data_IF_377425020951
#
_entry.id   IF_377425020951
#
_cell.length_a   1.000
_cell.length_b   1.000
_cell.length_c   1.000
_cell.angle_alpha   90.00
_cell.angle_beta   90.00
_cell.angle_gamma   90.00
#
_symmetry.space_group_name_H-M   'P 1'
#
loop_
_entity.id
_entity.type
_entity.pdbx_description
1 polymer ?
#
# COMPACT_ATOMS: atom_id res chain seq x y z
N UNK A 1 -2.72 -5.50 -27.49
CA UNK A 1 -4.02 -4.90 -27.55
C UNK A 1 -4.20 -3.87 -27.72
N UNK A 2 -5.51 -3.10 -27.62
CA UNK A 2 -5.73 -1.95 -27.25
C UNK A 2 -6.02 -2.04 -26.00
N UNK A 3 -6.21 -1.17 -25.13
CA UNK A 3 -6.78 -1.03 -23.53
C UNK A 3 -8.50 -0.78 -23.48
N UNK A 4 -9.48 -1.37 -22.59
CA UNK A 4 -10.29 -0.71 -21.69
C UNK A 4 -10.21 -0.47 -20.69
N UNK A 5 -10.23 0.80 -20.46
CA UNK A 5 -10.46 1.02 -18.81
C UNK A 5 -11.87 1.11 -18.19
N UNK A 6 -11.75 0.05 -16.73
CA UNK A 6 -12.80 0.72 -16.01
C UNK A 6 -12.49 1.01 -15.28
N UNK A 7 -12.79 2.36 -14.54
CA UNK A 7 -12.97 3.11 -13.38
C UNK A 7 -13.60 3.17 -12.25
N UNK A 8 -12.76 3.53 -11.33
CA UNK A 8 -13.61 2.93 -9.62
C UNK A 8 -14.73 1.56 -9.78
N UNK A 9 -14.11 0.88 -10.36
CA UNK A 9 -14.52 -0.49 -9.93
C UNK A 9 -14.74 -1.13 -8.35
N UNK A 10 -16.04 -1.62 -7.82
CA UNK A 10 -16.40 -1.62 -6.84
C UNK A 10 -15.70 -2.91 -5.82
N UNK A 11 -14.37 -2.96 -5.48
CA UNK A 11 -14.30 -4.16 -4.98
C UNK A 11 -14.73 -4.90 -3.56
N UNK A 12 -15.49 -5.74 -3.29
CA UNK A 12 -16.31 -5.52 -2.26
C UNK A 12 -15.42 -6.62 -0.89
N UNK A 13 -15.22 -5.99 0.02
CA UNK A 13 -14.46 -6.80 1.37
C UNK A 13 -15.35 -7.75 2.19
N UNK A 14 -14.79 -8.55 3.09
CA UNK A 14 -15.43 -9.28 3.95
C UNK A 14 -16.40 -8.42 4.71
N UNK A 15 -15.79 -7.31 5.30
CA UNK A 15 -16.64 -6.96 5.82
C UNK A 15 -17.57 -5.65 5.70
N UNK A 16 -18.03 -5.60 4.20
CA UNK A 16 -18.73 -5.07 3.70
C UNK A 16 -18.07 -3.35 3.00
N UNK A 17 -16.76 -2.63 3.46
CA UNK A 17 -16.29 -2.05 2.88
C UNK A 17 -15.97 -2.28 1.75
N UNK A 18 -16.29 -1.13 1.04
CA UNK A 18 -15.56 -1.37 -0.97
C UNK A 18 -14.14 -0.26 -0.69
N UNK A 19 -13.64 -1.07 -1.99
CA UNK A 19 -11.73 -0.49 -2.31
C UNK A 19 -12.31 -0.56 -3.49
N UNK A 20 -11.74 0.62 -4.33
CA UNK A 20 -11.83 1.06 -5.38
C UNK A 20 -10.71 0.73 -5.84
N UNK A 21 -10.86 0.62 -7.34
CA UNK A 21 -9.98 -0.23 -8.46
C UNK A 21 -9.81 0.14 -9.59
N UNK A 22 -9.26 0.65 -10.68
CA UNK A 22 -9.08 0.71 -11.70
C UNK A 22 -8.60 -0.35 -12.67
N UNK A 23 -9.39 -0.84 -13.44
CA UNK A 23 -8.79 -1.97 -14.08
C UNK A 23 -8.74 -1.88 -15.58
N UNK A 24 -7.49 -2.33 -16.02
CA UNK A 24 -7.20 -1.77 -17.62
C UNK A 24 -7.16 -3.51 -18.05
N UNK A 25 -7.64 -3.28 -19.23
CA UNK A 25 -7.56 -4.69 -19.93
C UNK A 25 -7.92 -5.24 -21.27
N UNK A 26 -7.14 -6.22 -21.79
CA UNK A 26 -6.89 -6.22 -23.36
C UNK A 26 -8.37 -5.66 -24.07
N UNK A 27 -8.15 -4.96 -24.94
CA UNK A 27 -9.20 -4.45 -25.83
C UNK A 27 -9.09 -4.58 -27.59
N UNK A 28 -10.01 -5.23 -28.50
CA UNK A 28 -9.99 -4.97 -29.29
C UNK A 28 -9.66 -3.86 -30.52
N UNK A 29 -9.47 -3.27 -31.94
CA UNK A 29 -9.04 -2.00 -32.44
C UNK A 29 -10.27 -0.94 -31.60
N UNK A 30 -11.78 -2.04 -31.99
CA UNK A 30 -12.75 -1.20 -31.70
C UNK A 30 -13.09 -0.54 -30.39
N UNK A 31 -12.08 -0.56 -29.16
CA UNK A 31 -12.11 -0.98 -27.66
C UNK A 31 -12.99 -1.99 -27.46
N UNK A 32 -13.67 -2.48 -28.15
CA UNK A 32 -14.28 -4.03 -27.07
C UNK A 32 -13.43 -4.80 -26.68
N UNK A 33 -13.47 -4.99 -25.55
CA UNK A 33 -13.16 -6.09 -24.40
C UNK A 33 -12.65 -7.59 -25.26
N UNK A 34 -12.15 -7.99 -25.34
CA UNK A 34 -11.37 -9.08 -26.14
C UNK A 34 -11.52 -10.38 -25.38
N UNK A 35 -12.20 -11.30 -26.04
CA UNK A 35 -13.09 -12.16 -25.47
C UNK A 35 -11.57 -12.87 -24.91
N UNK A 36 -11.90 -13.92 -23.71
CA UNK A 36 -11.32 -14.87 -23.45
C UNK A 36 -10.83 -14.69 -21.52
N UNK A 37 -9.80 -15.63 -21.42
CA UNK A 37 -9.76 -15.28 -19.45
C UNK A 37 -8.29 -14.89 -19.67
N UNK A 38 -7.90 -14.19 -18.44
CA UNK A 38 -6.40 -13.50 -18.83
C UNK A 38 -5.61 -13.48 -17.45
N UNK A 39 -4.48 -13.77 -17.06
CA UNK A 39 -4.12 -13.73 -15.95
C UNK A 39 -3.78 -11.99 -15.37
N UNK A 40 -4.33 -11.70 -14.17
CA UNK A 40 -4.38 -10.38 -13.70
C UNK A 40 -2.78 -10.07 -12.99
N UNK A 41 -2.45 -8.71 -12.90
CA UNK A 41 -1.57 -8.18 -12.17
C UNK A 41 -2.51 -7.19 -11.26
N UNK A 42 -2.08 -7.36 -9.70
CA UNK A 42 -2.63 -6.33 -8.78
C UNK A 42 -1.39 -6.05 -7.86
N UNK A 43 -1.59 -4.26 -8.01
CA UNK A 43 -0.80 -3.56 -7.28
C UNK A 43 -2.05 -2.53 -6.61
N UNK A 44 -1.99 -3.18 -5.14
CA UNK A 44 -2.15 -2.21 -3.96
C UNK A 44 -1.67 -1.13 -3.19
N UNK A 45 -2.88 0.19 -3.76
CA UNK A 45 -1.65 1.11 -3.10
C UNK A 45 -1.63 2.12 -2.14
N UNK A 46 -1.28 3.01 -1.62
CA UNK A 46 -1.70 3.80 -0.67
C UNK A 46 -0.71 5.59 -1.43
N UNK A 47 -0.60 5.23 -2.45
CA UNK A 47 0.05 6.72 -3.53
C UNK A 47 -1.40 6.58 -4.72
N UNK A 48 -2.20 7.32 -4.56
CA UNK A 48 -3.23 7.22 -5.28
C UNK A 48 -3.37 6.73 -7.13
N UNK A 49 -4.23 5.50 -6.88
CA UNK A 49 -4.39 4.67 -8.28
C UNK A 49 -4.49 5.35 -9.87
N UNK A 50 -4.56 6.55 -9.32
CA UNK A 50 -4.73 7.93 -10.75
C UNK A 50 -3.12 8.63 -10.98
N UNK A 51 -2.25 8.56 -10.22
CA UNK A 51 -0.84 8.58 -10.62
C UNK A 51 -0.51 8.58 -11.65
N UNK A 52 -0.22 9.32 -12.46
CA UNK A 52 0.22 9.15 -13.92
C UNK A 52 1.70 8.39 -13.83
N UNK A 53 2.45 8.13 -12.77
CA UNK A 53 3.90 7.08 -12.93
C UNK A 53 3.13 6.07 -13.40
N UNK A 54 1.62 5.46 -13.57
CA UNK A 54 1.56 4.01 -13.87
C UNK A 54 1.43 4.01 -15.82
N UNK A 55 1.47 5.22 -15.91
CA UNK A 55 0.99 5.65 -17.56
C UNK A 55 2.10 4.94 -18.46
N UNK A 56 3.12 4.82 -17.59
CA UNK A 56 4.00 3.33 -18.55
C UNK A 56 4.12 1.91 -18.34
N UNK A 57 3.19 1.46 -17.45
CA UNK A 57 3.43 0.46 -16.68
C UNK A 57 2.72 -0.18 -17.18
N UNK A 58 0.97 0.24 -16.85
CA UNK A 58 0.15 -0.79 -17.40
C UNK A 58 0.02 -1.13 -19.04
N UNK A 59 0.42 0.03 -19.77
CA UNK A 59 0.58 -1.09 -20.97
C UNK A 59 1.19 -1.96 -21.69
N UNK A 60 2.20 -1.78 -20.50
CA UNK A 60 3.24 -3.16 -21.47
C UNK A 60 3.35 -4.30 -20.88
N UNK A 61 1.78 -4.19 -19.52
CA UNK A 61 1.22 -5.74 -19.70
C UNK A 61 0.07 -6.20 -20.07
N UNK A 62 -0.79 -4.73 -20.12
CA UNK A 62 -2.40 -5.42 -21.18
C UNK A 62 -1.69 -5.46 -22.71
N UNK A 63 -0.54 -4.75 -23.12
CA UNK A 63 -0.23 -4.97 -24.37
C UNK A 63 0.24 -6.72 -24.54
N UNK A 64 0.27 -7.42 -23.59
CA UNK A 64 0.95 -8.30 -23.73
C UNK A 64 -0.16 -9.91 -23.05
N UNK A 65 -1.38 -9.47 -22.79
CA UNK A 65 -2.36 -10.31 -22.20
C UNK A 65 -2.51 -10.21 -20.83
N UNK A 66 -1.95 -9.50 -20.21
CA UNK A 66 -2.58 -9.28 -18.68
C UNK A 66 -3.53 -8.29 -18.45
N UNK A 67 -4.61 -8.33 -17.69
CA UNK A 67 -5.30 -7.86 -16.91
C UNK A 67 -4.77 -6.92 -15.73
N UNK A 68 -4.21 -5.27 -15.71
CA UNK A 68 -3.65 -4.63 -14.62
C UNK A 68 -4.97 -4.47 -13.77
N UNK A 69 -4.58 -4.10 -12.80
CA UNK A 69 -5.37 -3.65 -11.24
C UNK A 69 -4.67 -3.02 -10.35
N UNK A 70 -5.20 -1.21 -10.15
CA UNK A 70 -4.81 -0.72 -9.41
C UNK A 70 -5.57 -0.61 -8.45
N UNK A 71 -5.12 -1.05 -7.26
CA UNK A 71 -6.48 -0.61 -6.19
C UNK A 71 -6.12 0.39 -5.13
N UNK A 72 -7.04 1.64 -4.37
CA UNK A 72 -6.39 2.19 -3.37
C UNK A 72 -6.88 1.42 -2.36
N UNK A 73 -6.17 1.75 -1.22
CA UNK A 73 -6.20 0.85 0.35
C UNK A 73 -7.27 1.59 0.84
N UNK A 74 -7.63 0.45 1.92
CA UNK A 74 -9.05 1.14 2.82
C UNK A 74 -8.66 2.43 3.31
N UNK A 75 -9.35 3.00 3.34
CA UNK A 75 -9.25 4.99 3.92
C UNK A 75 -7.94 5.71 2.94
N UNK A 76 -7.86 5.43 1.91
CA UNK A 76 -7.85 5.93 0.49
C UNK A 76 -7.94 6.38 -0.47
N UNK A 77 -7.59 7.59 -0.72
CA UNK A 77 -8.01 8.29 -1.76
C UNK A 77 -9.80 7.95 -2.22
N UNK A 78 -9.92 6.95 -3.22
CA UNK A 78 -10.85 6.49 -3.72
C UNK A 78 -12.25 4.97 -3.11
N UNK A 79 -11.12 4.78 -1.83
CA UNK A 79 -11.64 3.99 -1.19
C UNK A 79 -12.66 4.06 -0.39
N UNK A 80 -13.78 3.06 0.14
CA UNK A 80 -14.08 3.12 1.43
C UNK A 80 -13.55 2.81 2.64
N UNK A 81 -13.91 3.20 3.82
CA UNK A 81 -13.67 2.71 5.07
C UNK A 81 -14.00 3.92 6.06
N UNK A 82 -13.16 4.02 7.64
CA UNK A 82 -14.19 5.38 8.19
C UNK A 82 -12.87 6.10 8.55
N UNK A 83 -11.92 6.07 7.47
CA UNK A 83 -11.17 7.39 7.53
C UNK A 83 -10.22 7.11 8.23
N UNK A 84 -9.66 6.53 9.00
CA UNK A 84 -8.46 6.01 9.75
C UNK A 84 -7.26 5.20 8.71
N UNK A 85 -5.99 5.99 9.13
CA UNK A 85 -5.29 5.48 8.07
C UNK A 85 -4.07 5.45 9.34
N UNK A 86 -3.20 4.38 9.07
CA UNK A 86 -2.38 3.96 10.12
C UNK A 86 -0.92 3.58 9.35
N UNK A 87 -0.75 4.08 8.41
CA UNK A 87 1.05 3.64 7.36
C UNK A 87 1.12 2.74 7.42
N UNK A 88 1.83 1.99 7.44
CA UNK A 88 2.62 0.43 7.58
C UNK A 88 1.85 -0.54 8.24
N UNK A 89 1.66 0.11 9.89
CA UNK A 89 1.04 -0.65 10.82
C UNK A 89 -0.83 -0.54 10.65
N UNK A 90 -1.20 -1.15 9.24
CA UNK A 90 -2.04 -0.67 9.09
C UNK A 90 -2.69 -2.32 9.01
N UNK A 91 -3.65 -2.60 10.46
CA UNK A 91 -4.41 -4.21 10.13
C UNK A 91 -4.97 -4.86 9.53
N UNK A 92 -5.68 -3.98 8.95
CA UNK A 92 -6.36 -4.09 7.33
C UNK A 92 -5.78 -4.99 6.17
N UNK A 93 -4.58 -4.54 5.98
CA UNK A 93 -4.36 -4.92 4.82
C UNK A 93 -3.93 -6.67 4.01
N UNK A 94 -3.70 -7.30 5.06
CA UNK A 94 -3.89 -8.76 4.91
C UNK A 94 -4.78 -8.93 4.29
N UNK A 95 -6.03 -8.79 5.31
CA UNK A 95 -7.45 -9.32 5.12
C UNK A 95 -8.11 -8.70 3.47
N UNK A 96 -7.72 -7.15 3.51
CA UNK A 96 -8.05 -6.70 2.40
C UNK A 96 -7.90 -7.17 1.07
N UNK A 97 -6.75 -7.75 1.11
CA UNK A 97 -5.50 -8.32 0.05
C UNK A 97 -6.18 -9.38 0.02
N UNK A 98 -6.32 -10.40 0.48
CA UNK A 98 -6.83 -11.38 0.33
C UNK A 98 -7.73 -11.57 -0.73
N UNK A 99 -9.32 -10.73 0.24
CA UNK A 99 -10.77 -10.68 -0.52
C UNK A 99 -10.42 -9.64 -2.18
N UNK A 100 -9.31 -9.30 -2.05
CA UNK A 100 -9.29 -8.12 -3.68
C UNK A 100 -8.52 -9.78 -4.86
N UNK A 101 -7.82 -10.08 -4.18
CA UNK A 101 -6.87 -11.47 -4.90
C UNK A 101 -7.87 -12.30 -5.04
N UNK A 102 -9.04 -12.50 -4.22
CA UNK A 102 -10.33 -13.41 -4.71
C UNK A 102 -11.29 -13.11 -5.61
N UNK A 103 -11.50 -11.55 -4.88
CA UNK A 103 -12.36 -11.05 -6.39
C UNK A 103 -12.17 -10.54 -7.44
N UNK A 104 -10.94 -10.89 -7.45
CA UNK A 104 -10.10 -10.48 -9.23
C UNK A 104 -10.39 -12.16 -10.05
N UNK A 105 -10.12 -13.20 -8.87
CA UNK A 105 -9.75 -14.55 -9.62
C UNK A 105 -11.35 -14.62 -10.06
N UNK A 106 -12.26 -14.57 -9.42
CA UNK A 106 -13.39 -14.76 -9.62
C UNK A 106 -14.06 -13.95 -10.80
N UNK A 107 -13.67 -12.75 -11.85
CA UNK A 107 -13.95 -12.47 -12.24
C UNK A 107 -14.11 -13.14 -13.85
N UNK A 108 -15.20 -12.73 -15.07
CA UNK A 108 -15.39 -13.78 -16.35
C UNK A 108 -14.38 -13.60 -16.72
N UNK A 109 -13.41 -12.51 -16.48
CA UNK A 109 -12.30 -12.27 -17.79
C UNK A 109 -10.96 -12.64 -17.04
N UNK A 110 -11.09 -13.20 -15.84
CA UNK A 110 -10.28 -13.98 -15.19
C UNK A 110 -9.70 -15.69 -15.27
N UNK A 111 -8.20 -15.74 -15.65
CA UNK A 111 -8.03 -17.00 -15.42
C UNK A 111 -7.87 -17.91 -14.67
N UNK A 112 -7.95 -16.88 -13.15
CA UNK A 112 -7.90 -17.95 -11.62
C UNK A 112 -6.08 -17.32 -11.33
N UNK A 113 -5.22 -16.77 -12.08
CA UNK A 113 -4.04 -16.72 -12.15
C UNK A 113 -3.43 -14.73 -11.11
N UNK A 114 -3.34 -14.53 -10.26
CA UNK A 114 -3.14 -13.24 -9.85
C UNK A 114 -1.98 -13.24 -9.41
N UNK A 115 -1.18 -12.43 -10.58
CA UNK A 115 0.30 -11.82 -9.97
C UNK A 115 -0.48 -10.71 -8.68
N UNK A 116 0.87 -10.29 -7.93
CA UNK A 116 0.82 -8.98 -7.41
C UNK A 116 2.51 -8.31 -7.54
N UNK A 117 2.10 -7.17 -7.49
CA UNK A 117 3.91 -6.26 -7.72
C UNK A 117 3.38 -4.75 -6.81
N UNK A 118 5.15 -4.52 -6.32
CA UNK A 118 4.89 -3.35 -5.65
C UNK A 118 5.91 -2.87 -5.55
N UNK A 119 6.17 -1.29 -4.78
CA UNK A 119 7.36 -0.95 -4.45
C UNK A 119 7.20 -0.49 -3.08
N UNK A 120 8.11 -0.59 -2.38
CA UNK A 120 7.91 0.41 -0.68
C UNK A 120 6.73 0.14 -0.18
N UNK A 121 5.53 0.73 -0.15
CA UNK A 121 4.62 0.78 1.17
C UNK A 121 3.59 -0.60 0.09
N UNK A 122 4.24 -0.37 -1.17
CA UNK A 122 2.98 -1.23 -1.75
C UNK A 122 3.71 -2.68 -1.56
N UNK A 123 5.34 -2.83 -1.72
CA UNK A 123 5.65 -4.15 -1.20
C UNK A 123 4.96 -4.68 0.00
N UNK A 124 5.13 -3.67 1.07
CA UNK A 124 4.32 -4.56 2.30
C UNK A 124 2.98 -4.56 1.91
N UNK A 125 2.76 -4.20 1.54
CA UNK A 125 0.73 -4.78 1.53
C UNK A 125 0.90 -5.81 1.03
N UNK A 126 1.46 -6.15 0.21
CA UNK A 126 1.46 -7.31 -1.09
C UNK A 126 2.30 -8.09 -0.46
N UNK A 127 3.26 -8.44 0.08
CA UNK A 127 4.41 -9.36 1.16
C UNK A 127 2.65 -9.79 2.61
N UNK A 128 2.26 -9.06 2.96
CA UNK A 128 1.25 -9.10 4.22
C UNK A 128 0.18 -9.94 3.60
N UNK A 129 -0.73 -9.60 2.23
CA UNK A 129 -1.32 -10.47 1.59
C UNK A 129 -1.19 -11.84 1.33
N UNK A 130 -0.04 -11.95 1.15
CA UNK A 130 0.53 -13.68 0.88
C UNK A 130 0.50 -14.26 1.97
N UNK A 131 0.60 -13.86 3.25
CA UNK A 131 0.07 -14.69 4.81
C UNK A 131 -1.06 -15.14 4.79
N UNK A 132 -2.08 -14.78 4.01
CA UNK A 132 -3.43 -15.12 4.19
C UNK A 132 -3.49 -16.43 2.83
N UNK A 133 -2.54 -16.85 2.34
CA UNK A 133 -2.34 -17.68 1.18
C UNK A 133 -3.35 -17.96 0.41
N UNK A 134 -4.31 -16.58 -0.51
CA UNK A 134 -5.30 -16.50 -1.00
C UNK A 134 -4.61 -17.49 -2.44
N UNK A 135 -5.67 -18.54 -2.28
CA UNK A 135 -5.57 -20.03 -3.24
C UNK A 135 -4.92 -19.54 -4.76
N UNK A 136 -5.82 -17.89 -5.16
CA UNK A 136 -4.97 -17.46 -6.76
C UNK A 136 -4.26 -16.69 -6.58
N UNK A 137 -3.55 -16.54 -5.62
CA UNK A 137 -1.91 -15.82 -5.97
C UNK A 137 -1.07 -16.73 -6.34
N UNK A 138 -0.87 -16.57 -7.73
CA UNK A 138 0.26 -17.34 -8.43
C UNK A 138 1.78 -16.44 -8.71
N UNK A 139 2.31 -15.48 -8.32
CA UNK A 139 3.54 -15.45 -8.48
C UNK A 139 3.60 -13.68 -7.39
N UNK A 140 4.47 -13.38 -6.97
CA UNK A 140 4.82 -12.02 -6.16
C UNK A 140 6.18 -11.61 -7.33
N UNK A 141 6.47 -10.03 -7.27
CA UNK A 141 7.32 -9.00 -7.57
C UNK A 141 7.35 -8.35 -6.44
N UNK A 142 8.39 -8.01 -5.57
CA UNK A 142 8.47 -7.11 -4.21
C UNK A 142 10.20 -6.35 -4.31
N UNK A 143 9.42 -5.07 -4.36
CA UNK A 143 10.41 -4.26 -4.68
C UNK A 143 11.16 -3.34 -3.18
N UNK A 144 12.14 -3.16 -2.87
CA UNK A 144 12.37 -2.12 -1.83
C UNK A 144 11.07 -2.13 -0.60
N UNK A 145 10.80 -3.29 0.24
CA UNK A 145 9.53 -3.76 1.13
C UNK A 145 9.93 -4.28 2.02
N UNK A 146 10.26 -3.64 3.65
CA UNK A 146 10.85 -4.41 4.58
C UNK A 146 9.15 -5.15 5.21
N UNK A 147 9.72 -6.21 5.99
CA UNK A 147 8.73 -7.32 5.93
C UNK A 147 8.83 -7.15 7.87
N UNK A 148 9.86 -6.27 7.93
CA UNK A 148 9.86 -5.94 9.44
C UNK A 148 10.13 -4.16 10.20
N UNK A 149 9.00 -3.47 10.61
CA UNK A 149 8.87 -2.01 10.26
C UNK A 149 9.92 -1.82 11.28
N UNK A 150 9.46 -2.78 12.40
CA UNK A 150 10.64 -2.18 13.98
C UNK A 150 12.21 -2.40 13.63
N UNK A 151 12.40 -3.27 12.34
CA UNK A 151 14.14 -3.57 12.30
C UNK A 151 14.21 -2.64 11.19
N UNK A 152 13.58 -2.10 10.19
CA UNK A 152 13.98 -1.78 9.22
C UNK A 152 13.57 -0.78 8.28
N UNK A 153 12.14 -0.33 9.11
CA UNK A 153 11.44 0.71 8.40
C UNK A 153 11.57 2.14 9.44
N UNK A 154 10.92 1.81 10.94
CA UNK A 154 10.78 3.17 11.83
C UNK A 154 11.84 3.12 12.68
N UNK A 155 12.47 1.82 12.86
CA UNK A 155 13.21 1.93 13.69
C UNK A 155 14.48 1.50 12.98
N UNK A 156 15.77 1.43 13.73
CA UNK A 156 17.19 1.01 14.04
C UNK A 156 18.28 0.73 15.03
N UNK A 157 17.72 -0.40 15.29
CA UNK A 157 18.76 -0.43 16.61
C UNK A 157 17.88 -0.32 17.67
N UNK A 158 16.49 0.26 17.78
CA UNK A 158 15.73 1.04 18.68
C UNK A 158 15.71 2.55 18.58
N UNK A 159 17.15 3.18 17.41
CA UNK A 159 16.47 4.73 17.33
C UNK A 159 15.55 4.20 16.55
N UNK A 160 14.65 6.20 16.45
CA UNK A 160 13.36 5.99 15.32
C UNK A 160 14.24 6.67 14.16
N UNK A 161 13.91 6.17 12.77
CA UNK A 161 14.14 6.78 11.39
C UNK A 161 13.47 7.88 11.06
N UNK A 162 14.09 8.95 11.50
CA UNK A 162 13.32 10.20 10.89
C UNK A 162 12.83 10.53 9.87
N UNK A 163 13.53 9.32 8.44
CA UNK A 163 12.79 9.55 7.50
C UNK A 163 11.11 9.23 7.06
N UNK A 164 10.66 8.25 8.29
CA UNK A 164 9.15 8.29 8.72
C UNK A 164 8.59 9.33 9.18
N UNK A 165 9.41 10.50 9.71
CA UNK A 165 8.57 11.41 10.06
C UNK A 165 8.18 12.41 8.80
N UNK A 166 9.29 12.29 7.84
CA UNK A 166 8.73 12.64 6.28
C UNK A 166 7.50 12.13 6.05
N UNK A 167 7.75 11.18 6.21
CA UNK A 167 6.97 9.72 5.18
C UNK A 167 5.21 10.14 5.67
N UNK A 168 5.48 9.91 7.11
CA UNK A 168 4.09 9.85 7.79
C UNK A 168 3.10 11.38 7.42
N UNK A 169 3.65 12.46 7.43
CA UNK A 169 3.72 13.74 6.65
C UNK A 169 3.06 13.54 5.26
N UNK A 170 3.87 13.23 4.54
CA UNK A 170 3.45 13.00 3.11
C UNK A 170 2.25 12.23 2.70
N UNK A 171 1.73 10.88 3.50
CA UNK A 171 1.04 10.38 3.39
C UNK A 171 -0.65 11.24 4.49
N UNK A 172 -0.44 12.34 5.18
CA UNK A 172 -1.23 12.91 5.78
C UNK A 172 -1.91 14.30 4.82
N UNK A 173 -1.08 14.15 3.54
CA UNK A 173 -1.73 15.27 2.70
C UNK A 173 -2.97 15.07 2.16
N UNK A 174 -2.98 13.82 2.14
CA UNK A 174 -4.49 13.52 1.14
C UNK A 174 -4.86 12.11 2.08
N UNK A 175 -4.69 12.38 3.14
CA UNK A 175 -5.84 11.18 4.26
C UNK A 175 -6.90 11.57 4.26
N UNK A 176 -8.02 10.49 4.49
CA UNK A 176 -9.06 11.15 4.45
C UNK A 176 -9.87 12.01 5.68
N UNK A 177 -8.77 12.16 6.70
CA UNK A 177 -9.36 12.55 7.70
C UNK A 177 -9.18 14.32 7.52
N UNK A 178 -8.66 14.74 6.04
CA UNK A 178 -8.63 15.85 5.82
C UNK A 178 -9.17 16.07 4.22
N UNK A 179 -9.73 14.85 3.71
CA UNK A 179 -11.05 15.27 2.59
C UNK A 179 -11.47 16.36 2.64
N UNK A 180 -12.71 16.86 3.40
CA UNK A 180 -13.37 18.01 3.34
C UNK A 180 -12.43 18.75 4.79
N UNK A 181 -11.41 19.31 5.11
CA UNK A 181 -10.58 20.22 5.59
C UNK A 181 -9.19 20.66 4.84
N UNK A 182 -9.82 21.45 3.89
CA UNK A 182 -8.59 22.25 3.53
C UNK A 182 -7.56 23.21 3.82
N UNK A 183 -8.29 23.76 5.28
CA UNK A 183 -6.96 23.83 6.29
C UNK A 183 -5.89 23.59 6.63
N UNK A 184 -6.44 21.74 7.12
CA UNK A 184 -6.01 20.97 7.57
C UNK A 184 -4.72 20.61 6.06
N UNK A 185 -5.38 20.41 5.11
CA UNK A 185 -4.25 19.95 4.06
C UNK A 185 -3.23 20.97 3.71
N UNK A 186 -3.47 22.52 4.07
CA UNK A 186 -2.60 23.19 4.27
C UNK A 186 -1.56 23.52 4.86
N UNK A 187 -1.96 22.93 6.26
CA UNK A 187 -1.02 22.48 7.35
C UNK A 187 0.04 21.74 6.90
N UNK A 188 -0.85 20.83 7.22
CA UNK A 188 0.65 19.68 6.53
C UNK A 188 1.58 19.84 5.03
N UNK A 189 0.88 20.61 4.12
CA UNK A 189 1.33 21.39 2.84
C UNK A 189 2.65 21.91 3.12
N UNK A 190 2.51 22.98 4.29
CA UNK A 190 3.54 23.83 4.43
C UNK A 190 4.27 23.03 5.51
N UNK A 191 4.10 21.72 6.42
CA UNK A 191 4.93 21.25 7.16
C UNK A 191 5.94 20.20 5.90
N UNK A 192 5.53 20.07 5.04
CA UNK A 192 6.12 18.94 3.71
C UNK A 192 7.45 19.79 3.72
N UNK A 193 6.99 21.11 2.94
CA UNK A 193 7.67 22.42 2.83
C UNK A 193 9.09 22.67 3.28
N UNK A 194 8.75 22.91 4.62
CA UNK A 194 10.14 23.02 5.86
C UNK A 194 10.25 21.51 6.59
N UNK A 195 10.25 20.76 6.02
CA UNK A 195 10.57 19.67 6.85
C UNK A 195 11.81 19.33 7.86
N UNK A 196 12.63 20.17 7.63
CA UNK A 196 14.10 20.36 8.50
C UNK A 196 13.72 21.26 9.27
N UNK A 197 13.15 22.30 9.23
CA UNK A 197 12.75 22.75 10.25
C UNK A 197 11.31 22.38 11.18
N UNK A 198 10.73 21.69 10.75
CA UNK A 198 10.08 20.44 12.02
C UNK A 198 10.57 19.85 12.80
N UNK A 199 11.89 18.60 12.00
CA UNK A 199 12.70 18.14 12.37
C UNK A 199 13.71 18.86 13.45
N UNK A 200 14.03 19.36 13.47
CA UNK A 200 14.79 20.52 14.55
C UNK A 200 14.16 20.44 15.44
N UNK A 201 12.95 20.50 15.85
CA UNK A 201 12.03 20.76 17.26
C UNK A 201 11.98 19.46 17.65
N UNK A 202 12.81 18.37 17.64
CA UNK A 202 12.77 17.38 18.75
C UNK A 202 13.22 17.93 20.05
N UNK A 203 12.42 17.41 21.06
CA UNK A 203 11.61 16.16 20.98
C UNK A 203 10.43 16.71 20.75
N UNK A 204 9.36 16.07 19.84
CA UNK A 204 8.38 16.36 19.62
C UNK A 204 7.39 15.79 20.87
N UNK A 205 5.93 16.13 20.31
CA UNK A 205 5.12 15.93 21.30
C UNK A 205 3.46 16.53 20.80
N UNK A 206 2.70 15.04 21.22
CA UNK A 206 1.53 14.95 20.81
C UNK A 206 0.38 16.71 20.65
N UNK A 207 0.33 16.87 19.45
CA UNK A 207 -0.43 18.04 19.36
C UNK A 207 0.38 19.32 18.82
N UNK A 208 1.95 19.33 18.63
CA UNK A 208 2.64 20.26 19.02
C UNK A 208 3.09 19.70 17.65
N UNK A 209 2.95 18.92 16.64
CA UNK A 209 3.41 18.52 15.34
C UNK A 209 2.81 19.27 14.07
N UNK A 210 2.55 19.32 12.89
CA UNK A 210 1.72 19.83 11.94
C UNK A 210 0.73 18.26 11.90
N UNK A 211 0.87 17.54 12.13
CA UNK A 211 -0.08 16.13 12.00
C UNK A 211 -1.20 16.25 13.04
N UNK A 212 -1.16 17.10 13.81
CA UNK A 212 -2.16 17.23 14.81
C UNK A 212 -3.74 17.58 14.27
N UNK A 213 -3.59 17.74 13.19
CA UNK A 213 -4.98 17.39 11.85
C UNK A 213 -5.33 16.62 11.29
N UNK A 214 -4.28 15.30 10.99
CA UNK A 214 -4.75 13.98 11.18
C UNK A 214 -4.25 13.23 12.01
N UNK A 215 -5.46 13.26 12.89
CA UNK A 215 -5.06 12.72 14.42
C UNK A 215 -4.47 11.27 14.37
N UNK A 216 -4.92 10.39 13.45
CA UNK A 216 -4.57 8.79 12.79
C UNK A 216 -3.08 8.25 12.60
N UNK A 217 -2.66 9.99 11.80
CA UNK A 217 -1.60 9.54 11.37
C UNK A 217 -0.22 10.09 12.97
N UNK A 218 -0.51 10.94 13.38
CA UNK A 218 -0.11 11.33 14.50
C UNK A 218 0.20 10.83 15.29
N UNK A 219 -1.21 9.63 15.87
CA UNK A 219 -1.34 8.23 16.38
C UNK A 219 0.28 8.08 16.50
N UNK A 220 -0.24 7.43 14.68
CA UNK A 220 1.01 6.37 14.32
C UNK A 220 2.50 6.99 14.57
N UNK A 221 2.80 8.20 14.30
CA UNK A 221 3.78 8.51 14.42
C UNK A 221 4.25 8.85 15.90
N UNK A 222 3.78 8.82 16.54
CA UNK A 222 4.51 9.04 17.95
C UNK A 222 4.03 7.26 18.21
N UNK A 223 3.32 6.42 18.12
CA UNK A 223 3.76 4.89 18.28
C UNK A 223 5.01 4.56 18.11
N UNK A 224 5.56 4.96 16.27
CA UNK A 224 6.83 4.77 15.67
C UNK A 224 8.13 5.71 17.20
N UNK A 225 7.69 6.83 17.33
CA UNK A 225 8.64 7.47 18.07
C UNK A 225 8.96 7.59 19.51
N UNK A 226 7.87 6.90 20.34
CA UNK A 226 7.91 6.83 21.63
C UNK A 226 8.46 5.01 21.80
N UNK A 227 7.62 4.01 21.18
CA UNK A 227 8.24 2.65 21.58
C UNK A 227 9.21 2.50 21.21
N UNK A 228 10.16 2.75 21.93
CA UNK A 228 12.08 2.20 21.66
C UNK A 228 12.24 0.50 21.84
N UNK A 229 11.28 -0.13 23.05
CA UNK A 229 12.01 -1.14 23.04
C UNK A 229 10.94 -2.34 21.71
N UNK A 230 10.88 -3.31 21.35
CA UNK A 230 10.21 -4.00 20.77
C UNK A 230 9.40 -4.63 21.70
N UNK A 231 7.91 -4.49 21.24
CA UNK A 231 7.08 -4.57 22.34
C UNK A 231 5.61 -4.99 21.20
N UNK A 232 4.27 -5.50 21.96
CA UNK A 232 3.26 -6.18 21.56
C UNK A 232 2.88 -5.20 20.66
N UNK A 233 3.05 -4.22 20.12
CA UNK A 233 2.64 -3.40 19.14
C UNK A 233 3.70 -3.63 17.97
N UNK A 234 5.00 -3.97 18.21
CA UNK A 234 5.88 -4.12 16.79
C UNK A 234 5.55 -5.72 16.65
N UNK A 235 5.17 -6.78 17.46
CA UNK A 235 4.82 -7.74 17.58
C UNK A 235 4.00 -8.13 16.63
N UNK A 236 2.61 -6.83 16.35
CA UNK A 236 1.60 -7.37 15.31
C UNK A 236 2.01 -7.64 14.20
N UNK A 237 1.09 -8.64 13.03
CA UNK A 237 1.48 -9.25 12.10
C UNK A 237 1.95 -7.63 10.59
N UNK A 238 1.30 -6.74 11.13
CA UNK A 238 1.28 -5.74 10.23
C UNK A 238 2.55 -5.01 10.16
N UNK A 239 3.16 -5.23 11.43
CA UNK A 239 4.03 -4.58 12.02
C UNK A 239 5.55 -5.57 11.73
N UNK A 240 5.26 -6.71 11.84
CA UNK A 240 6.67 -7.65 11.78
C UNK A 240 5.86 -9.35 11.02
N UNK A 241 6.28 -9.26 10.11
CA UNK A 241 6.03 -10.28 8.94
C UNK A 241 6.86 -11.69 9.33
N UNK A 242 8.02 -11.62 9.78
CA UNK A 242 9.12 -12.48 9.87
C UNK A 242 8.35 -13.74 10.61
N UNK A 243 7.77 -13.63 11.98
CA UNK A 243 7.11 -14.75 12.45
C UNK A 243 6.15 -15.36 12.11
N UNK A 244 5.67 -15.00 10.60
CA UNK A 244 4.30 -15.77 10.31
C UNK A 244 5.20 -16.12 9.10
N UNK A 245 6.06 -16.40 8.30
CA UNK A 245 6.62 -16.45 6.68
C UNK A 245 6.12 -18.22 6.59
N UNK A 246 5.86 -18.67 7.70
CA UNK A 246 5.47 -20.36 7.49
C UNK A 246 4.25 -20.34 7.03
N UNK A 247 3.14 -19.20 6.89
CA UNK A 247 1.96 -18.97 6.63
C UNK A 247 2.32 -18.53 4.92
N UNK A 248 3.47 -18.21 4.52
CA UNK A 248 3.06 -17.22 3.24
C UNK A 248 2.98 -18.43 2.12
N UNK A 249 2.50 -17.67 1.16
CA UNK A 249 2.04 -18.69 0.23
C UNK A 249 2.77 -19.39 -0.91
N UNK A 250 2.66 -20.64 -0.94
CA UNK A 250 4.15 -21.41 -1.93
C UNK A 250 3.88 -20.73 -3.17
N UNK A 251 4.24 -19.59 -3.93
CA UNK A 251 4.42 -18.97 -5.12
C UNK A 251 5.79 -18.68 -5.03
N UNK A 252 6.08 -18.81 -6.68
CA UNK A 252 7.10 -18.18 -7.38
C UNK A 252 7.43 -16.33 -6.37
N UNK A 253 8.50 -15.84 -6.37
CA UNK A 253 8.60 -14.95 -5.46
C UNK A 253 9.99 -13.82 -6.40
N UNK A 254 9.95 -12.89 -6.89
CA UNK A 254 11.35 -12.32 -6.98
C UNK A 254 11.17 -10.82 -5.88
N UNK A 255 12.27 -11.15 -5.30
CA UNK A 255 12.40 -9.70 -4.24
C UNK A 255 13.84 -8.74 -5.00
N UNK A 256 13.43 -7.78 -4.99
CA UNK A 256 14.68 -6.68 -5.79
C UNK A 256 14.67 -5.31 -4.78
N UNK A 257 16.09 -5.17 -5.18
CA UNK A 257 16.37 -3.83 -3.73
C UNK A 257 17.63 -2.99 -4.22
N UNK A 258 17.69 -1.84 -3.94
CA UNK A 258 18.91 -0.95 -4.20
C UNK A 258 20.19 -1.50 -3.54
N UNK A 259 21.15 -1.08 -3.72
CA UNK A 259 22.08 -1.04 -2.46
C UNK A 259 22.44 -0.18 -1.57
N UNK A 260 21.54 1.13 -2.33
CA UNK A 260 21.90 2.38 -1.55
C UNK A 260 20.38 2.82 -0.96
N UNK A 261 19.25 1.54 -0.86
CA UNK A 261 18.23 1.59 -0.49
C UNK A 261 18.23 1.85 1.07
N UNK A 262 17.36 2.27 1.71
CA UNK A 262 17.10 2.21 3.24
C UNK A 262 16.52 0.73 3.91
N UNK A 263 15.92 0.28 2.60
CA UNK A 263 14.98 -1.28 3.08
C UNK A 263 16.39 -2.29 2.47
N UNK A 264 17.98 -1.89 2.44
CA UNK A 264 18.70 -3.16 1.05
C UNK A 264 18.87 -4.68 2.22
N UNK A 265 18.99 -4.43 3.55
CA UNK A 265 18.97 -5.46 4.09
C UNK A 265 17.70 -5.99 4.88
N UNK A 266 16.53 -5.60 4.13
CA UNK A 266 15.03 -5.84 4.57
C UNK A 266 14.20 -6.48 3.32
N UNK A 267 14.49 -6.61 2.35
CA UNK A 267 14.11 -7.44 0.86
C UNK A 267 14.18 -8.54 1.04
#
# INVERSE_FOLDING_TARGET
>A
YRTLVEKDVWTPMRDGVRLSADIYRPADADGKPVEGRFPALLVRTSYDKTNPEWAGTWPHYVERGYVFVLQDLRSRFRSEGDGRYFHTCNPWDADDGYDTVEWIAAQPWSNGRVGTLGSSHRAITQTLLALRRPPHLAAQWIEVGPTNIYAHEAREGGAMCFHMFGAIHMHAWDCHELRDNPEGVRVIADAIRDMRGWVSKTPFRPGETALRVAPSLEKTLFDYYYRGEYDEFWAQECCNQEPYFDRHADVPLVLAGGWCDPFAVAT
#
